data_IF_173548536874
#
_entry.id   IF_173548536874
#
_cell.length_a   1.000
_cell.length_b   1.000
_cell.length_c   1.000
_cell.angle_alpha   90.00
_cell.angle_beta   90.00
_cell.angle_gamma   90.00
#
_symmetry.space_group_name_H-M   'P 1'
#
loop_
_entity.id
_entity.type
_entity.pdbx_description
1 polymer ?
#
# COMPACT_ATOMS: atom_id res chain seq x y z
N UNK A 1 13.76 -1.88 -15.33
CA UNK A 1 11.95 -2.69 -14.56
C UNK A 1 11.87 -2.71 -13.29
N UNK A 2 10.32 -1.82 -12.85
CA UNK A 2 10.62 -1.93 -11.18
C UNK A 2 10.19 -3.36 -10.55
N UNK A 3 10.48 -3.43 -9.33
CA UNK A 3 10.46 -4.39 -8.73
C UNK A 3 8.92 -4.13 -7.69
N UNK A 4 7.95 -5.37 -7.27
CA UNK A 4 7.51 -5.07 -6.44
C UNK A 4 7.04 -6.35 -5.41
N UNK A 5 7.47 -4.97 -4.29
CA UNK A 5 7.53 -6.34 -3.05
C UNK A 5 6.27 -6.24 -2.55
N UNK A 6 5.54 -7.25 -1.88
CA UNK A 6 4.14 -7.36 -0.89
C UNK A 6 4.46 -8.66 -0.01
N UNK A 7 4.19 -7.57 0.80
CA UNK A 7 4.81 -8.32 2.58
C UNK A 7 3.13 -8.71 2.94
N UNK A 8 2.72 -9.67 3.32
CA UNK A 8 1.43 -10.46 3.34
C UNK A 8 1.47 -11.14 4.80
N UNK A 9 0.84 -11.63 5.25
CA UNK A 9 0.75 -12.03 6.58
C UNK A 9 -0.99 -11.50 7.42
N UNK A 10 -0.96 -12.34 8.66
CA UNK A 10 -2.29 -11.97 9.48
C UNK A 10 -2.49 -10.71 10.05
N UNK A 11 -3.57 -10.27 10.03
CA UNK A 11 -3.96 -9.02 11.26
C UNK A 11 -3.00 -9.32 12.37
N UNK A 12 -2.54 -7.81 12.90
CA UNK A 12 -1.68 -8.14 13.79
C UNK A 12 -0.12 -8.26 13.99
N UNK A 13 0.19 -8.99 12.72
CA UNK A 13 1.79 -9.88 12.66
C UNK A 13 2.74 -9.07 12.65
N UNK A 14 2.49 -7.07 12.35
CA UNK A 14 3.26 -5.91 12.03
C UNK A 14 3.73 -6.22 11.33
N UNK A 15 2.99 -6.26 9.92
CA UNK A 15 3.34 -6.05 8.77
C UNK A 15 3.60 -4.56 8.49
N UNK A 16 2.64 -3.58 8.57
CA UNK A 16 2.65 -2.29 8.44
C UNK A 16 3.82 -1.84 8.81
N UNK A 17 4.17 -1.88 10.62
CA UNK A 17 5.64 -1.47 11.31
C UNK A 17 6.48 -2.01 10.19
N UNK A 18 6.90 -3.09 10.20
CA UNK A 18 8.07 -4.03 9.42
C UNK A 18 8.09 -3.29 8.11
N UNK A 19 6.95 -3.02 7.15
CA UNK A 19 7.39 -2.36 6.12
C UNK A 19 7.81 -0.92 6.24
N UNK A 20 7.58 -0.20 6.98
CA UNK A 20 8.06 1.34 7.37
C UNK A 20 9.74 1.30 7.78
N UNK A 21 10.24 0.13 7.84
CA UNK A 21 11.86 -0.01 8.07
C UNK A 21 12.11 -0.60 7.07
N UNK A 22 11.94 -2.06 7.12
CA UNK A 22 12.50 -2.89 5.66
C UNK A 22 12.60 -2.02 4.24
N UNK A 23 11.63 -1.36 3.88
CA UNK A 23 11.00 -0.68 2.18
C UNK A 23 12.22 0.32 2.40
N UNK A 24 12.27 1.09 3.22
CA UNK A 24 13.42 2.23 2.83
C UNK A 24 14.64 1.93 3.31
N UNK A 25 14.99 1.26 4.46
CA UNK A 25 16.73 1.09 4.64
C UNK A 25 17.03 -0.05 4.09
N UNK A 26 16.51 -1.10 4.02
CA UNK A 26 16.53 -2.60 3.17
C UNK A 26 16.94 -2.66 1.83
N UNK A 27 15.24 -2.38 1.63
CA UNK A 27 14.79 -2.59 0.16
C UNK A 27 15.09 -0.94 -0.93
N UNK A 28 15.90 -0.14 -0.32
CA UNK A 28 15.94 1.31 -1.04
C UNK A 28 14.31 1.64 -1.84
N UNK A 29 13.01 1.23 -1.26
CA UNK A 29 12.10 1.14 -1.78
C UNK A 29 11.03 2.04 -0.93
N UNK A 30 10.80 3.53 -1.70
CA UNK A 30 10.40 4.43 -0.79
C UNK A 30 8.31 4.69 -0.81
N UNK A 31 8.42 3.98 -1.59
CA UNK A 31 6.84 3.64 -2.21
C UNK A 31 5.98 2.80 -1.36
N UNK A 32 4.98 2.84 -0.37
CA UNK A 32 4.85 2.12 0.64
C UNK A 32 3.00 2.48 0.27
N UNK A 33 2.15 1.16 -0.63
CA UNK A 33 1.01 1.11 -1.24
C UNK A 33 0.35 0.40 -0.21
N UNK A 34 -0.71 1.02 0.28
CA UNK A 34 -1.80 0.09 1.60
C UNK A 34 -3.24 0.49 1.35
N UNK A 35 -4.23 -0.35 1.07
CA UNK A 35 -5.61 -0.01 1.24
C UNK A 35 -5.92 0.36 2.20
N UNK A 36 -5.61 0.39 3.35
CA UNK A 36 -6.28 0.75 4.86
C UNK A 36 -5.42 2.19 5.51
N UNK A 37 -4.40 2.44 4.99
CA UNK A 37 -3.81 3.67 4.69
C UNK A 37 -4.67 4.72 3.62
N UNK A 38 -4.92 4.22 2.69
CA UNK A 38 -5.83 4.99 1.63
C UNK A 38 -7.53 5.49 1.76
N UNK A 39 -7.76 4.44 2.45
CA UNK A 39 -8.94 4.40 3.26
C UNK A 39 -9.55 5.50 4.64
N UNK A 40 -8.47 4.69 5.21
CA UNK A 40 -8.19 5.78 6.20
C UNK A 40 -8.06 7.47 5.82
N UNK A 41 -7.12 7.63 4.52
CA UNK A 41 -7.46 9.27 4.36
C UNK A 41 -8.49 9.64 3.58
N UNK A 42 -9.25 8.69 3.08
CA UNK A 42 -10.72 9.26 2.06
C UNK A 42 -11.93 9.63 3.32
N UNK A 43 -11.55 8.62 4.24
CA UNK A 43 -12.97 8.50 5.51
C UNK A 43 -12.16 7.94 6.76
N UNK A 44 -11.67 8.91 7.25
CA UNK A 44 -11.01 8.90 8.94
C UNK A 44 -11.74 8.19 9.43
N UNK A 45 -13.31 8.49 9.77
CA UNK A 45 -14.13 8.10 10.94
C UNK A 45 -15.41 6.83 10.33
N UNK A 46 -14.79 6.61 8.99
CA UNK A 46 -15.48 5.55 8.57
C UNK A 46 -14.72 4.61 7.46
N UNK A 47 -13.76 4.47 7.21
CA UNK A 47 -12.55 3.60 6.34
C UNK A 47 -13.22 2.70 5.34
N UNK A 48 -14.07 1.83 6.84
CA UNK A 48 -14.97 0.12 6.09
C UNK A 48 -15.85 0.67 4.97
N UNK A 49 -16.69 1.99 4.73
CA UNK A 49 -17.14 2.39 3.80
C UNK A 49 -16.93 2.49 2.50
N UNK A 50 -15.70 2.77 2.38
CA UNK A 50 -14.64 3.43 1.15
C UNK A 50 -13.84 2.18 0.92
N UNK A 51 -13.50 1.19 1.33
CA UNK A 51 -12.78 -0.17 1.18
C UNK A 51 -12.51 -0.75 0.13
N UNK A 52 -13.95 -0.60 -0.71
CA UNK A 52 -13.78 -0.92 -2.73
C UNK A 52 -12.89 0.19 -2.65
N UNK A 53 -13.57 1.77 -2.91
CA UNK A 53 -12.74 2.81 -3.82
C UNK A 53 -11.36 2.68 -3.65
N UNK A 54 -10.66 3.00 -1.66
CA UNK A 54 -9.28 2.40 -1.70
C UNK A 54 -8.59 1.68 -2.56
N UNK A 55 -9.12 0.41 -2.69
CA UNK A 55 -8.67 -1.24 -3.39
C UNK A 55 -8.55 -0.34 -4.42
N UNK A 56 -9.37 0.39 -5.52
CA UNK A 56 -8.94 0.65 -6.79
C UNK A 56 -8.26 1.56 -6.89
N UNK A 57 -8.25 2.67 -5.97
CA UNK A 57 -6.39 3.52 -5.80
C UNK A 57 -5.34 3.01 -5.68
N UNK A 58 -5.71 1.59 -4.66
CA UNK A 58 -4.46 1.08 -4.61
C UNK A 58 -3.60 0.40 -5.89
N UNK A 59 -4.69 -0.40 -6.79
CA UNK A 59 -4.56 -0.87 -7.98
C UNK A 59 -4.03 -0.01 -8.75
N UNK A 60 -4.73 1.01 -8.86
CA UNK A 60 -3.85 2.27 -10.01
C UNK A 60 -2.61 3.00 -9.40
N UNK A 61 -2.31 3.19 -8.32
CA UNK A 61 -0.91 3.47 -8.12
C UNK A 61 0.11 2.38 -8.13
N UNK A 62 -0.46 1.26 -8.07
CA UNK A 62 0.78 -0.05 -8.18
C UNK A 62 1.16 -0.33 -9.63
N UNK A 63 0.03 0.05 -10.47
CA UNK A 63 0.17 0.11 -12.17
C UNK A 63 0.89 1.12 -12.74
N UNK A 64 0.72 2.17 -12.03
CA UNK A 64 1.05 3.89 -12.23
C UNK A 64 3.11 3.61 -11.77
N UNK A 65 3.40 2.89 -11.01
CA UNK A 65 4.71 2.88 -10.57
C UNK A 65 5.40 1.63 -11.47
N UNK A 66 4.33 0.72 -11.62
CA UNK A 66 4.93 -0.40 -12.57
C UNK A 66 5.47 0.16 -13.78
N UNK A 67 4.77 1.30 -14.14
CA UNK A 67 4.97 2.16 -15.77
C UNK A 67 3.88 1.23 -16.69
N UNK A 68 2.79 0.56 -16.06
CA UNK A 68 1.70 -0.03 -16.60
C UNK A 68 0.68 0.87 -17.15
N UNK A 69 0.69 2.18 -17.92
CA UNK A 69 -0.11 3.37 -18.35
C UNK A 69 0.64 4.51 -19.11
N UNK A 70 1.66 4.02 -19.61
CA UNK A 70 2.19 4.86 -20.90
C UNK A 70 1.87 4.12 -21.87
#
# INVERSE_FOLDING_TARGET
>A
MPNLYIIAGCNGAGKTTASYTILPEILNCREFVNADNIAAGISPFNPESVAIEAGRIMLKRINELLGEGS
#
